data_IF_242753535310
#
_entry.id   IF_242753535310
#
_cell.length_a   1.000
_cell.length_b   1.000
_cell.length_c   1.000
_cell.angle_alpha   90.00
_cell.angle_beta   90.00
_cell.angle_gamma   90.00
#
_symmetry.space_group_name_H-M   'P 1'
#
loop_
_entity.id
_entity.type
_entity.pdbx_description
1 polymer ?
#
# COMPACT_ATOMS: atom_id res chain seq x y z
N UNK A 1 -8.58 -0.64 10.31
CA UNK A 1 -8.53 0.06 9.33
C UNK A 1 -8.35 2.14 10.36
N UNK A 2 -9.18 2.01 11.27
CA UNK A 2 -8.94 2.94 12.22
C UNK A 2 -7.45 3.34 12.77
N UNK A 3 -7.02 2.26 13.38
CA UNK A 3 -5.57 2.54 13.76
C UNK A 3 -4.66 2.77 12.91
N UNK A 4 -4.71 2.18 11.40
CA UNK A 4 -3.82 2.63 10.46
C UNK A 4 -3.87 3.85 9.79
N UNK A 5 -5.05 4.65 9.70
CA UNK A 5 -5.29 6.01 9.56
C UNK A 5 -4.70 7.08 11.06
N UNK A 6 -5.14 6.52 11.86
CA UNK A 6 -5.17 7.90 13.05
C UNK A 6 -3.64 7.34 14.13
N UNK A 7 -2.96 6.12 14.10
CA UNK A 7 -1.77 5.78 14.92
C UNK A 7 -0.52 5.32 13.89
N UNK A 8 -1.06 4.84 12.87
CA UNK A 8 0.31 4.01 12.01
C UNK A 8 0.48 5.07 11.11
N UNK A 9 -0.09 5.82 9.94
CA UNK A 9 -0.38 6.66 9.11
C UNK A 9 0.86 8.00 9.46
N UNK A 10 0.94 8.71 10.93
CA UNK A 10 1.38 9.71 11.07
C UNK A 10 3.22 9.33 12.03
N UNK A 11 3.39 7.47 12.01
CA UNK A 11 4.56 7.49 12.45
C UNK A 11 5.30 7.07 10.80
N UNK A 12 4.64 6.28 10.32
CA UNK A 12 4.88 6.15 8.48
C UNK A 12 5.42 7.73 7.96
N UNK A 13 4.42 8.50 8.41
CA UNK A 13 5.09 9.64 7.01
C UNK A 13 6.14 10.61 7.73
N UNK A 14 6.47 10.56 8.44
CA UNK A 14 7.77 10.88 9.15
C UNK A 14 8.80 10.31 8.62
N UNK A 15 8.95 9.10 8.81
CA UNK A 15 9.94 7.97 8.35
C UNK A 15 10.00 8.27 6.87
N UNK A 16 9.25 8.18 6.14
CA UNK A 16 9.30 7.91 4.28
C UNK A 16 9.45 9.18 4.57
N UNK A 17 8.63 10.55 4.70
CA UNK A 17 9.75 11.37 4.26
C UNK A 17 11.27 12.07 4.57
N UNK A 18 11.46 11.38 5.61
CA UNK A 18 13.15 11.24 6.38
C UNK A 18 13.89 10.39 5.14
N UNK A 19 13.50 9.42 4.59
CA UNK A 19 14.09 8.69 3.47
C UNK A 19 13.89 8.85 2.10
N UNK A 20 13.46 10.28 1.94
CA UNK A 20 13.07 10.76 0.50
C UNK A 20 12.44 9.46 -0.16
N UNK A 21 11.17 8.96 0.30
CA UNK A 21 10.14 8.42 -0.29
C UNK A 21 9.56 9.50 -1.10
N UNK A 22 8.90 9.67 -2.37
CA UNK A 22 8.51 10.84 -2.90
C UNK A 22 6.83 10.59 -2.81
N UNK A 23 6.66 8.81 -2.61
CA UNK A 23 4.97 9.27 -2.57
C UNK A 23 4.81 7.60 -1.84
N UNK A 24 3.87 8.29 -1.25
CA UNK A 24 3.15 7.21 0.15
C UNK A 24 2.16 6.98 -0.10
N UNK A 25 1.41 5.62 -0.18
CA UNK A 25 -0.54 5.77 -0.04
C UNK A 25 -0.88 4.54 0.47
N UNK A 26 -1.72 4.64 1.35
CA UNK A 26 -2.29 3.63 1.95
C UNK A 26 -3.50 3.45 0.60
N UNK A 27 -3.84 2.27 0.10
CA UNK A 27 -5.24 1.67 -0.39
C UNK A 27 -6.11 0.88 0.63
N UNK A 28 -7.03 1.35 0.95
CA UNK A 28 -7.81 0.49 2.21
C UNK A 28 -9.35 0.40 1.77
N UNK A 29 -9.49 -1.08 2.25
CA UNK A 29 -10.35 -2.08 1.45
C UNK A 29 -11.37 -2.61 2.60
N UNK A 30 -12.22 -1.69 3.36
CA UNK A 30 -12.97 -2.39 3.51
C UNK A 30 -13.90 -3.66 3.81
N UNK A 31 -14.30 -4.65 5.00
CA UNK A 31 -15.02 -5.82 4.33
C UNK A 31 -16.55 -5.68 3.69
N UNK A 32 -16.74 -4.41 3.78
CA UNK A 32 -18.46 -4.25 3.12
C UNK A 32 -18.26 -3.78 1.93
N UNK A 33 -17.22 -3.52 1.18
CA UNK A 33 -16.24 -2.96 -0.10
C UNK A 33 -16.03 -3.87 -0.80
N UNK A 34 -15.30 -4.97 -0.54
CA UNK A 34 -15.02 -5.58 -1.03
C UNK A 34 -15.86 -6.92 -0.93
N UNK A 35 -16.43 -7.28 -0.16
CA UNK A 35 -18.00 -8.29 -0.46
C UNK A 35 -18.82 -7.56 -1.72
N UNK A 36 -19.42 -6.37 -1.85
CA UNK A 36 -19.99 -6.05 -2.51
C UNK A 36 -19.35 -5.86 -3.83
N UNK A 37 -18.13 -5.57 -4.18
CA UNK A 37 -17.62 -5.43 -5.51
C UNK A 37 -17.07 -7.20 -6.03
N UNK A 38 -16.81 -7.89 -5.03
CA UNK A 38 -16.82 -9.20 -5.03
C UNK A 38 -18.06 -9.76 -5.66
N UNK A 39 -19.34 -9.55 -5.33
CA UNK A 39 -20.61 -9.91 -5.88
C UNK A 39 -20.36 -9.23 -7.39
N UNK A 40 -20.52 -8.39 -7.52
CA UNK A 40 -20.40 -7.11 -8.93
C UNK A 40 -19.30 -7.93 -9.66
N UNK A 41 -18.83 -8.32 -9.31
CA UNK A 41 -17.36 -9.05 -9.99
C UNK A 41 -18.10 -10.39 -10.59
N UNK A 42 -18.39 -11.61 -9.74
CA UNK A 42 -18.75 -12.49 -10.37
C UNK A 42 -20.42 -12.47 -10.67
N UNK A 43 -20.94 -11.82 -10.44
CA UNK A 43 -22.66 -11.05 -11.83
C UNK A 43 -21.90 -10.75 -13.03
N UNK A 44 -21.03 -9.36 -13.09
CA UNK A 44 -21.26 -8.35 -14.05
C UNK A 44 -19.87 -9.33 -14.93
N UNK A 45 -18.46 -9.85 -14.79
CA UNK A 45 -17.63 -10.19 -15.17
C UNK A 45 -17.39 -11.66 -14.84
N UNK A 46 -17.95 -13.00 -14.84
CA UNK A 46 -17.57 -14.24 -14.52
C UNK A 46 -16.46 -14.59 -15.25
N UNK A 47 -15.08 -14.95 -13.99
CA UNK A 47 -14.13 -15.81 -14.79
C UNK A 47 -13.53 -16.68 -13.82
N UNK A 48 -12.81 -17.82 -14.11
CA UNK A 48 -12.18 -18.55 -13.09
C UNK A 48 -11.13 -18.03 -12.39
N UNK A 49 -10.90 -18.16 -11.23
CA UNK A 49 -10.17 -17.89 -10.48
C UNK A 49 -10.08 -16.05 -10.04
N UNK A 50 -10.85 -15.21 -10.93
CA UNK A 50 -10.89 -13.89 -10.58
C UNK A 50 -11.59 -13.97 -9.45
N UNK A 51 -11.13 -12.95 -8.00
CA UNK A 51 -11.55 -12.83 -6.47
C UNK A 51 -11.14 -11.31 -6.41
N UNK A 52 -11.48 -10.73 -5.62
CA UNK A 52 -11.52 -9.33 -4.97
C UNK A 52 -10.46 -9.60 -4.13
N UNK A 53 -9.05 -8.95 -4.42
CA UNK A 53 -7.53 -9.55 -3.36
C UNK A 53 -8.30 -9.00 -2.10
N UNK A 54 -7.41 -10.51 -1.37
CA UNK A 54 -7.79 -10.56 0.89
C UNK A 54 -7.17 -10.09 1.25
N UNK A 55 -7.17 -8.47 0.89
CA UNK A 55 -6.40 -7.97 1.97
C UNK A 55 -6.97 -6.58 2.35
N UNK A 56 -6.77 -6.21 3.36
CA UNK A 56 -7.79 -5.08 4.07
C UNK A 56 -6.52 -3.81 4.02
N UNK A 57 -5.70 -4.02 3.60
CA UNK A 57 -4.49 -2.57 3.38
C UNK A 57 -4.06 -2.66 2.06
N UNK A 58 -3.41 -1.74 1.13
CA UNK A 58 -2.24 -2.21 0.00
C UNK A 58 -1.27 -0.76 0.73
N UNK A 59 -0.15 -0.76 1.27
CA UNK A 59 0.80 -0.10 1.37
C UNK A 59 1.65 0.03 0.41
N UNK A 60 1.80 1.54 -0.26
CA UNK A 60 2.10 1.23 -1.48
C UNK A 60 4.15 2.58 -1.66
N UNK A 61 5.03 2.20 -1.63
CA UNK A 61 6.05 3.28 -1.87
C UNK A 61 6.22 3.70 -3.14
N UNK A 62 6.81 4.91 -4.10
CA UNK A 62 7.23 5.08 -4.72
C UNK A 62 9.00 6.17 -4.82
N UNK A 63 9.78 5.37 -4.80
CA UNK A 63 10.88 5.91 -4.53
C UNK A 63 12.35 6.39 -5.78
N UNK A 64 12.82 7.05 -5.77
CA UNK A 64 13.94 7.54 -6.91
C UNK A 64 14.86 6.51 -7.27
N UNK A 65 15.80 5.81 -5.87
CA UNK A 65 16.26 4.77 -5.93
C UNK A 65 15.90 3.55 -4.83
N UNK A 66 15.93 2.36 -5.02
CA UNK A 66 16.06 1.47 -4.10
C UNK A 66 16.83 1.50 -2.85
N UNK A 67 17.86 2.29 -3.11
CA UNK A 67 18.43 2.67 -1.73
C UNK A 67 17.87 3.38 -0.81
N UNK A 68 17.04 4.39 -1.50
CA UNK A 68 15.98 5.09 -0.18
C UNK A 68 15.32 4.34 0.57
N UNK A 69 14.67 3.20 -0.29
CA UNK A 69 13.39 2.34 1.12
C UNK A 69 14.72 1.38 1.66
N UNK A 70 16.10 1.02 1.09
CA UNK A 70 16.76 0.03 1.78
C UNK A 70 17.27 0.92 3.54
N UNK A 71 17.37 2.32 3.28
CA UNK A 71 17.85 3.26 4.13
C UNK A 71 16.81 3.79 5.18
N UNK A 72 15.52 3.62 4.79
CA UNK A 72 14.11 3.31 5.40
C UNK A 72 13.73 2.40 6.71
N UNK A 73 13.75 1.23 5.98
CA UNK A 73 13.91 -0.21 6.24
C UNK A 73 15.19 -0.36 7.47
N UNK A 74 16.32 0.06 7.30
CA UNK A 74 17.31 0.07 8.28
C UNK A 74 17.50 1.18 8.81
N UNK A 75 16.46 2.31 8.99
CA UNK A 75 16.61 3.30 10.18
C UNK A 75 16.23 2.12 11.84
N UNK A 76 17.04 3.03 12.57
CA UNK A 76 16.55 2.23 14.03
C UNK A 76 15.00 2.62 14.98
N UNK A 77 14.83 3.54 13.80
CA UNK A 77 13.08 4.07 14.56
C UNK A 77 12.34 3.19 13.91
N UNK A 78 12.70 2.56 12.88
CA UNK A 78 11.66 1.57 12.40
C UNK A 78 10.90 0.54 12.67
N UNK A 79 12.02 -0.16 13.14
CA UNK A 79 11.50 -1.07 13.90
C UNK A 79 10.67 -0.57 15.76
N UNK A 80 10.84 0.32 16.39
CA UNK A 80 10.36 0.86 17.16
C UNK A 80 9.33 1.89 17.09
N UNK A 81 9.29 2.35 15.90
CA UNK A 81 8.57 2.99 15.71
C UNK A 81 6.89 2.73 14.84
N UNK A 82 7.35 1.52 13.79
CA UNK A 82 6.69 0.61 13.16
C UNK A 82 6.40 -0.84 13.40
N UNK A 83 7.28 -1.72 13.48
CA UNK A 83 7.32 -3.10 12.93
C UNK A 83 6.96 -3.54 14.26
N UNK A 84 7.23 -3.20 15.17
CA UNK A 84 7.38 -3.55 16.82
C UNK A 84 5.59 -2.94 17.26
N UNK A 85 4.81 -2.15 16.75
CA UNK A 85 3.87 -1.18 16.68
C UNK A 85 2.66 -1.76 15.77
N UNK A 86 3.23 -3.07 15.15
CA UNK A 86 2.06 -3.66 14.19
C UNK A 86 1.49 -4.89 14.69
N UNK A 87 2.50 -5.40 15.67
CA UNK A 87 2.24 -6.59 16.31
C UNK A 87 0.49 -6.69 17.01
N UNK A 88 -0.16 -7.68 16.40
CA UNK A 88 -1.54 -7.34 16.67
C UNK A 88 -2.57 -6.78 15.80
N UNK A 89 -1.96 -6.00 15.30
CA UNK A 89 -2.84 -5.78 13.98
C UNK A 89 -2.51 -5.56 12.70
N UNK A 90 -1.88 -6.52 12.54
CA UNK A 90 -1.20 -7.04 10.80
C UNK A 90 -1.06 -8.19 11.09
N UNK A 91 -1.64 -9.10 10.10
CA UNK A 91 -1.57 -10.82 10.11
C UNK A 91 0.26 -10.40 9.09
N UNK A 92 1.22 -10.61 9.61
CA UNK A 92 2.14 -10.63 8.84
C UNK A 92 2.57 -12.08 7.88
N UNK A 93 1.65 -13.09 8.44
CA UNK A 93 2.12 -14.24 7.95
C UNK A 93 1.54 -14.28 6.46
N UNK A 94 0.28 -13.43 6.11
CA UNK A 94 -0.52 -13.19 4.75
C UNK A 94 -0.01 -11.81 4.27
N UNK A 95 0.96 -11.18 4.63
CA UNK A 95 1.78 -10.24 3.83
C UNK A 95 2.20 -10.73 2.50
N UNK A 96 1.74 -9.83 1.47
CA UNK A 96 2.91 -10.13 0.04
C UNK A 96 3.74 -8.85 -0.48
N UNK A 97 4.11 -9.14 -0.78
CA UNK A 97 5.21 -8.15 -1.12
C UNK A 97 5.59 -8.11 -2.82
N UNK A 98 5.58 -6.61 -3.50
CA UNK A 98 5.65 -6.85 -5.18
C UNK A 98 6.94 -5.18 -4.89
N UNK A 99 7.71 -5.66 -6.12
CA UNK A 99 8.67 -4.48 -6.63
C UNK A 99 8.35 -4.25 -8.06
N UNK A 100 8.20 -3.56 -8.07
CA UNK A 100 7.84 -2.99 -9.64
C UNK A 100 8.47 -1.35 -10.29
N UNK A 101 7.56 -1.13 -11.02
CA UNK A 101 7.58 0.40 -11.68
C UNK A 101 6.30 0.62 -12.34
N UNK A 102 6.17 1.90 -11.74
CA UNK A 102 4.55 2.54 -12.52
C UNK A 102 4.86 2.76 -13.28
N UNK A 103 3.75 3.06 -14.37
CA UNK A 103 3.64 3.92 -15.95
C UNK A 103 2.19 4.29 -15.88
N UNK A 104 2.37 5.51 -15.44
CA UNK A 104 0.66 6.35 -15.18
C UNK A 104 0.48 6.81 -16.85
N UNK A 105 -0.46 7.01 -17.30
CA UNK A 105 -1.14 6.77 -18.62
C UNK A 105 -2.12 8.25 -18.72
N UNK A 106 -2.78 7.84 -17.38
CA UNK A 106 -4.14 9.14 -16.71
C UNK A 106 -3.58 10.04 -15.62
N UNK A 107 -3.88 10.93 -15.41
CA UNK A 107 -3.20 11.32 -13.88
C UNK A 107 -4.19 12.75 -14.31
N UNK A 108 -5.07 12.51 -12.81
CA UNK A 108 -6.02 13.76 -12.44
C UNK A 108 -6.80 14.00 -13.39
N UNK A 109 -7.55 12.63 -14.39
CA UNK A 109 -8.55 12.50 -15.16
C UNK A 109 -7.63 13.30 -16.79
N UNK A 110 -6.48 13.66 -16.69
CA UNK A 110 -5.94 14.06 -17.82
C UNK A 110 -4.93 12.78 -18.60
N UNK A 111 -4.84 12.65 -19.81
CA UNK A 111 -4.26 11.91 -20.41
C UNK A 111 -2.48 12.46 -20.52
N UNK A 112 -1.72 11.62 -19.82
CA UNK A 112 -0.36 11.94 -19.92
C UNK A 112 0.25 11.18 -20.66
N UNK A 113 1.14 11.69 -21.48
CA UNK A 113 2.81 11.15 -22.30
C UNK A 113 3.16 10.44 -20.83
N UNK A 114 3.86 8.72 -21.51
CA UNK A 114 4.59 8.41 -20.19
C UNK A 114 5.89 8.64 -20.34
N UNK A 115 6.25 9.10 -19.79
CA UNK A 115 7.61 9.40 -19.15
C UNK A 115 8.33 8.17 -19.23
N UNK A 116 8.66 7.50 -20.47
CA UNK A 116 9.54 6.37 -20.94
C UNK A 116 11.17 6.46 -20.11
#
# INVERSE_FOLDING_TARGET
MKWYQEVHRPRMVRLVHKHNVFRYSLFLTPSFMRQQFHNDLQETRPKPGWQMADFDVTTSYWVRSPDDLRNMLADPEWDSEVQDKEDGWIDMDRASIQVGFETVFVDDGQIVEAKV
#
